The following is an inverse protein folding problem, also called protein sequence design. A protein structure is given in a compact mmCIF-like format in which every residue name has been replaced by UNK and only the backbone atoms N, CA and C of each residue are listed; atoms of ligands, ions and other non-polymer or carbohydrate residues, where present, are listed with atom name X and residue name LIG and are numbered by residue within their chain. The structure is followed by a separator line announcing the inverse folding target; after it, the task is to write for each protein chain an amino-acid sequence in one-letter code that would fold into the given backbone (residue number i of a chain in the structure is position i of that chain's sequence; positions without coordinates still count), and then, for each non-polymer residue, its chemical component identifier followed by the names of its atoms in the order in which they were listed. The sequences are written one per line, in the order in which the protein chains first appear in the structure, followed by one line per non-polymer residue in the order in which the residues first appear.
data_IF_293429106066
#
_entry.id   IF_293429106066
#
_cell.length_a   1.000
_cell.length_b   1.000
_cell.length_c   1.000
_cell.angle_alpha   90.00
_cell.angle_beta   90.00
_cell.angle_gamma   90.00
#
_symmetry.space_group_name_H-M   'P 1'
#
loop_
_entity.id
_entity.type
_entity.pdbx_description
1 polymer ?
#
# COMPACT_ATOMS: atom_id res chain seq x y z
N UNK A 1 -34.81 -15.73 -19.85
CA UNK A 1 -34.92 -14.78 -18.52
C UNK A 1 -33.58 -13.81 -19.03
N UNK A 2 -34.39 -12.33 -19.20
CA UNK A 2 -33.46 -10.71 -19.54
C UNK A 2 -32.43 -10.95 -19.56
N UNK A 3 -31.86 -9.61 -20.86
CA UNK A 3 -32.70 -8.37 -20.81
C UNK A 3 -31.91 -7.57 -22.11
N UNK A 4 -33.13 -7.11 -22.79
CA UNK A 4 -32.38 -6.19 -23.86
C UNK A 4 -32.28 -4.65 -23.29
N UNK A 5 -31.35 -4.26 -23.99
CA UNK A 5 -30.71 -2.69 -23.43
C UNK A 5 -31.58 -1.70 -24.38
N UNK A 6 -32.29 -0.60 -23.49
CA UNK A 6 -32.84 0.27 -24.42
C UNK A 6 -32.28 1.89 -24.16
N UNK A 7 -31.95 2.65 -24.35
CA UNK A 7 -31.45 4.18 -24.29
C UNK A 7 -32.77 5.08 -24.23
N UNK A 8 -32.95 5.89 -23.15
CA UNK A 8 -33.40 6.91 -23.91
C UNK A 8 -33.43 8.00 -23.53
N UNK A 9 -33.29 9.17 -24.52
CA UNK A 9 -33.18 10.60 -24.83
C UNK A 9 -34.10 11.35 -23.75
N UNK A 10 -33.84 12.20 -23.25
CA UNK A 10 -34.31 13.50 -22.83
C UNK A 10 -34.76 14.42 -23.89
N UNK A 11 -36.00 14.81 -23.99
CA UNK A 11 -36.46 15.85 -24.91
C UNK A 11 -37.02 17.57 -24.16
N UNK A 12 -36.75 18.50 -24.69
CA UNK A 12 -36.56 19.70 -24.36
C UNK A 12 -38.01 20.22 -24.26
N UNK A 13 -38.50 21.50 -23.54
CA UNK A 13 -39.79 22.18 -23.79
C UNK A 13 -39.05 23.38 -23.57
N UNK A 14 -39.71 24.17 -24.25
CA UNK A 14 -39.60 26.15 -24.25
C UNK A 14 -40.99 26.21 -24.24
N UNK A 15 -40.78 27.22 -23.84
CA UNK A 15 -41.63 28.34 -22.72
C UNK A 15 -43.12 29.15 -23.24
N UNK A 16 -43.94 29.26 -22.80
CA UNK A 16 -45.59 29.81 -22.99
C UNK A 16 -45.49 30.85 -22.12
N UNK A 17 -46.39 31.94 -22.44
CA UNK A 17 -46.24 33.16 -21.41
C UNK A 17 -47.99 33.65 -21.12
N UNK A 18 -47.14 34.39 -19.78
CA UNK A 18 -48.75 34.48 -19.26
C UNK A 18 -50.00 35.72 -19.62
N UNK A 19 -51.56 35.73 -19.29
CA UNK A 19 -52.28 36.87 -19.42
C UNK A 19 -52.12 37.71 -18.17
N UNK A 20 -52.87 38.60 -19.11
CA UNK A 20 -52.62 40.22 -18.48
C UNK A 20 -53.21 40.61 -17.37
N UNK A 21 -52.56 41.64 -16.44
CA UNK A 21 -53.07 42.30 -15.23
C UNK A 21 -54.67 42.73 -15.24
N UNK A 22 -55.33 43.01 -13.77
CA UNK A 22 -56.62 43.55 -13.69
C UNK A 22 -56.13 44.32 -12.73
N UNK A 23 -56.03 45.99 -12.49
CA UNK A 23 -55.10 46.71 -11.50
C UNK A 23 -56.71 47.25 -10.64
N UNK A 24 -56.75 47.26 -9.38
CA UNK A 24 -57.84 48.35 -8.91
C UNK A 24 -57.10 48.69 -7.52
N UNK A 25 -56.90 50.11 -7.36
CA UNK A 25 -56.27 50.85 -6.69
C UNK A 25 -57.27 50.71 -4.97
N UNK A 26 -56.39 50.85 -3.94
CA UNK A 26 -56.68 51.68 -2.99
C UNK A 26 -56.40 50.95 -1.42
N UNK A 27 -55.25 51.45 -1.23
CA UNK A 27 -55.18 51.91 0.33
C UNK A 27 -53.55 52.35 0.73
N UNK A 28 -53.11 53.32 0.92
CA UNK A 28 -52.11 53.37 1.38
C UNK A 28 -51.83 52.88 2.99
N UNK A 29 -50.61 51.57 2.72
CA UNK A 29 -50.49 51.60 3.95
C UNK A 29 -49.45 50.91 3.97
N UNK A 30 -48.25 51.65 4.89
CA UNK A 30 -46.57 51.50 4.69
C UNK A 30 -46.02 50.09 3.88
N UNK A 31 -45.74 50.13 3.47
CA UNK A 31 -44.37 49.19 3.50
C UNK A 31 -43.78 48.38 4.37
N UNK A 32 -43.91 47.95 5.51
CA UNK A 32 -43.06 47.50 6.08
C UNK A 32 -42.32 46.36 5.07
N UNK A 33 -41.04 46.85 4.99
CA UNK A 33 -39.74 45.66 4.55
C UNK A 33 -39.16 45.26 5.85
N UNK A 34 -39.89 44.26 6.60
CA UNK A 34 -39.89 43.28 7.46
C UNK A 34 -38.20 42.92 6.95
N UNK A 35 -37.05 43.41 7.67
CA UNK A 35 -36.41 43.21 7.93
C UNK A 35 -36.02 42.04 8.76
N UNK A 36 -35.97 40.93 8.16
CA UNK A 36 -35.75 39.19 9.30
C UNK A 36 -34.03 39.73 9.30
N UNK A 37 -33.78 40.51 9.81
CA UNK A 37 -32.32 40.89 10.86
C UNK A 37 -32.78 39.80 11.72
N UNK A 38 -32.00 38.54 11.07
CA UNK A 38 -31.37 37.70 11.61
C UNK A 38 -30.54 38.00 12.39
N UNK A 39 -30.68 37.71 13.89
CA UNK A 39 -30.47 38.45 14.82
C UNK A 39 -29.08 37.81 14.93
N UNK A 40 -28.16 38.17 14.47
CA UNK A 40 -26.63 37.89 14.46
C UNK A 40 -26.38 37.32 16.09
N UNK A 41 -27.22 38.14 17.01
CA UNK A 41 -27.46 38.16 18.49
C UNK A 41 -27.69 36.75 19.32
N UNK A 42 -28.38 35.88 18.81
CA UNK A 42 -28.99 35.01 19.51
C UNK A 42 -28.31 33.52 19.67
N UNK A 43 -26.82 33.61 19.57
CA UNK A 43 -26.29 32.15 20.66
C UNK A 43 -26.51 33.04 22.21
N UNK A 44 -27.29 32.12 22.68
CA UNK A 44 -27.76 32.03 24.28
C UNK A 44 -26.65 32.33 24.77
N UNK A 45 -26.17 32.95 25.87
CA UNK A 45 -25.18 33.29 26.76
C UNK A 45 -24.99 31.80 27.26
N UNK A 46 -25.37 30.88 27.67
CA UNK A 46 -25.27 29.35 28.09
C UNK A 46 -24.47 28.85 27.19
N UNK A 47 -25.23 28.69 25.74
CA UNK A 47 -24.77 27.88 24.25
C UNK A 47 -23.14 28.85 24.32
N UNK A 48 -22.88 29.87 24.18
CA UNK A 48 -21.48 30.60 24.26
C UNK A 48 -20.60 30.25 25.32
N UNK A 49 -21.20 29.93 26.59
CA UNK A 49 -20.19 29.46 27.82
C UNK A 49 -20.20 28.14 27.41
N UNK A 50 -21.18 27.62 27.36
CA UNK A 50 -20.69 25.84 26.78
C UNK A 50 -19.69 25.61 25.74
N UNK A 51 -19.67 26.68 24.44
CA UNK A 51 -18.92 25.90 23.86
C UNK A 51 -17.30 26.82 23.97
N UNK A 52 -16.87 27.79 24.54
CA UNK A 52 -15.97 28.70 25.60
C UNK A 52 -15.29 27.24 25.83
N UNK A 53 -16.29 26.82 27.41
CA UNK A 53 -15.85 25.37 27.70
C UNK A 53 -15.03 24.27 27.54
N UNK A 54 -16.04 23.83 26.36
CA UNK A 54 -15.57 22.44 25.79
C UNK A 54 -13.81 22.98 24.47
N UNK A 55 -13.84 24.15 24.22
CA UNK A 55 -12.51 24.83 23.74
C UNK A 55 -11.66 24.79 24.79
N UNK A 56 -11.62 25.19 25.74
CA UNK A 56 -10.63 25.25 26.73
C UNK A 56 -10.82 23.66 27.19
N UNK A 57 -11.73 22.70 27.41
CA UNK A 57 -11.20 21.08 27.45
C UNK A 57 -10.63 21.27 26.45
N UNK A 58 -10.71 20.92 24.85
CA UNK A 58 -10.31 20.81 24.10
C UNK A 58 -8.23 20.87 24.20
N UNK A 59 -8.57 22.10 24.85
CA UNK A 59 -7.02 23.00 24.99
C UNK A 59 -6.25 22.07 26.04
N UNK A 60 -6.71 22.01 27.27
CA UNK A 60 -5.91 21.20 27.89
C UNK A 60 -6.01 19.55 27.58
N UNK A 61 -6.91 19.14 26.74
CA UNK A 61 -6.61 17.67 26.06
C UNK A 61 -5.10 17.72 25.26
N UNK A 62 -5.57 18.58 24.53
CA UNK A 62 -4.20 18.77 23.98
C UNK A 62 -2.70 19.10 24.01
N UNK A 63 -2.64 20.23 25.26
CA UNK A 63 -1.39 20.36 25.73
C UNK A 63 -1.05 19.07 26.74
N UNK A 64 -2.40 18.19 27.28
CA UNK A 64 -1.91 16.90 28.23
C UNK A 64 -0.97 15.93 26.58
N UNK A 65 -1.97 15.76 25.90
CA UNK A 65 -1.21 14.99 24.40
C UNK A 65 0.07 15.31 24.21
N UNK A 66 0.54 16.48 24.07
CA UNK A 66 1.58 16.72 23.64
C UNK A 66 2.79 16.54 23.83
N UNK A 67 2.24 16.24 25.30
CA UNK A 67 3.78 15.63 25.98
C UNK A 67 3.76 14.25 26.00
N UNK A 68 2.77 13.86 24.78
CA UNK A 68 3.19 12.44 24.82
C UNK A 68 3.67 11.98 23.12
N UNK A 69 3.76 13.26 22.00
CA UNK A 69 4.06 13.25 21.27
C UNK A 69 5.82 13.10 20.96
N UNK A 70 5.95 12.85 19.52
CA UNK A 70 7.51 12.61 19.30
C UNK A 70 7.54 14.04 18.63
N UNK A 71 9.17 14.46 19.04
CA UNK A 71 9.22 15.54 18.38
C UNK A 71 9.31 15.39 16.82
N UNK A 72 9.27 17.05 16.70
CA UNK A 72 8.20 16.98 15.22
C UNK A 72 9.67 17.03 14.92
N UNK A 73 10.02 16.79 13.09
CA UNK A 73 11.02 16.37 12.13
C UNK A 73 11.70 17.89 12.05
N UNK A 74 12.78 18.00 11.58
CA UNK A 74 13.81 19.06 11.01
C UNK A 74 13.69 18.90 9.64
N UNK A 75 13.49 20.23 9.07
CA UNK A 75 13.77 21.05 7.59
C UNK A 75 14.72 20.18 7.30
N UNK A 76 15.72 19.55 7.51
CA UNK A 76 16.93 18.66 7.08
C UNK A 76 16.25 17.16 6.36
N UNK A 77 15.83 16.96 7.14
CA UNK A 77 14.61 15.75 6.57
C UNK A 77 13.62 15.89 5.89
N UNK A 78 12.89 16.84 5.54
CA UNK A 78 11.81 17.08 4.43
C UNK A 78 12.80 17.05 3.39
N UNK A 79 13.99 18.34 3.10
CA UNK A 79 14.40 18.49 2.07
C UNK A 79 16.07 17.54 1.48
N UNK A 80 15.36 16.08 2.11
CA UNK A 80 16.06 15.26 2.00
C UNK A 80 17.72 15.48 1.83
N UNK A 81 18.75 16.55 2.66
CA UNK A 81 19.60 16.91 3.20
C UNK A 81 20.80 16.28 3.44
N UNK A 82 20.00 15.27 4.31
CA UNK A 82 20.62 14.36 5.45
C UNK A 82 20.00 12.77 5.49
N UNK A 83 20.92 11.90 5.51
CA UNK A 83 20.56 10.27 5.69
C UNK A 83 20.11 10.37 6.72
N UNK A 84 19.16 9.36 7.21
CA UNK A 84 18.56 8.92 7.88
C UNK A 84 19.36 7.85 8.76
N UNK A 85 19.87 7.60 9.81
CA UNK A 85 20.26 6.92 10.98
C UNK A 85 19.49 6.66 11.97
N UNK A 86 19.16 5.39 12.28
CA UNK A 86 18.18 4.79 12.83
C UNK A 86 18.70 3.54 13.93
N UNK A 87 18.16 3.12 14.68
CA UNK A 87 18.08 1.64 15.60
C UNK A 87 16.97 0.86 15.36
N UNK A 88 17.01 -0.38 14.43
CA UNK A 88 16.13 -1.35 14.50
C UNK A 88 15.58 -2.20 15.80
N UNK A 89 14.14 -2.37 15.34
CA UNK A 89 13.81 -2.86 17.05
C UNK A 89 12.80 -3.85 16.52
N UNK A 90 12.21 -3.62 15.21
CA UNK A 90 11.05 -4.97 14.81
C UNK A 90 11.92 -4.79 13.26
N UNK A 91 11.19 -5.99 12.58
CA UNK A 91 11.01 -6.53 11.06
C UNK A 91 10.06 -7.48 10.75
N UNK A 92 9.35 -6.75 9.87
CA UNK A 92 8.28 -7.95 9.50
C UNK A 92 8.50 -7.60 8.13
N UNK A 93 7.74 -8.35 7.09
CA UNK A 93 7.26 -8.31 5.68
C UNK A 93 6.22 -7.88 5.33
N UNK A 94 5.56 -7.63 3.84
CA UNK A 94 4.22 -7.56 3.86
C UNK A 94 4.11 -8.02 2.12
N UNK A 95 2.86 -8.04 1.73
CA UNK A 95 3.04 -8.46 0.20
C UNK A 95 2.42 -7.61 -0.23
N UNK A 96 3.37 -7.01 -1.29
CA UNK A 96 2.61 -5.87 -1.92
C UNK A 96 3.10 -5.27 -3.74
N UNK A 97 2.80 -4.56 -4.21
CA UNK A 97 3.26 -4.51 -5.62
C UNK A 97 4.70 -3.87 -5.69
N UNK A 98 5.25 -4.36 -6.66
CA UNK A 98 6.93 -3.90 -6.86
C UNK A 98 6.65 -2.57 -6.79
N UNK A 99 7.54 -1.71 -6.66
CA UNK A 99 8.20 -0.50 -6.51
C UNK A 99 9.04 0.25 -7.58
N UNK A 100 8.21 0.84 -8.65
CA UNK A 100 8.71 0.51 -9.69
C UNK A 100 9.73 1.72 -10.30
N UNK A 101 9.39 2.64 -9.48
CA UNK A 101 10.76 3.52 -9.37
C UNK A 101 12.13 3.07 -8.57
N UNK A 102 12.28 2.33 -7.69
CA UNK A 102 13.05 1.66 -7.61
C UNK A 102 14.08 0.54 -8.24
N UNK A 103 12.22 -0.41 -9.10
CA UNK A 103 13.10 -1.33 -9.71
C UNK A 103 12.28 -1.37 -11.24
N UNK A 104 12.44 -0.78 -11.94
CA UNK A 104 11.59 -0.43 -13.23
C UNK A 104 11.53 -2.30 -14.42
N UNK A 105 12.23 -3.05 -14.04
CA UNK A 105 12.22 -4.41 -14.29
C UNK A 105 11.49 -5.21 -13.52
N UNK A 106 10.83 -4.96 -12.77
CA UNK A 106 10.47 -6.02 -11.37
C UNK A 106 8.64 -5.33 -11.67
N UNK A 107 7.83 -6.39 -11.82
CA UNK A 107 5.96 -6.07 -11.55
C UNK A 107 5.79 -6.90 -10.70
N UNK A 108 4.11 -6.65 -10.51
CA UNK A 108 3.82 -7.38 -9.59
C UNK A 108 3.87 -7.52 -8.26
N UNK A 109 3.19 -8.98 -7.29
CA UNK A 109 3.44 -9.03 -6.26
C UNK A 109 4.50 -9.05 -5.69
N UNK A 110 5.19 -8.57 -5.02
CA UNK A 110 7.19 -8.82 -4.30
C UNK A 110 6.67 -8.68 -2.64
N UNK A 111 7.89 -9.29 -2.17
CA UNK A 111 7.83 -9.29 -0.63
C UNK A 111 8.80 -7.85 -0.25
N UNK A 112 7.87 -6.77 0.63
CA UNK A 112 8.35 -5.95 1.30
C UNK A 112 8.76 -5.97 2.20
N UNK A 113 10.35 -5.18 3.06
CA UNK A 113 11.04 -5.65 4.46
C UNK A 113 10.19 -4.32 5.01
N UNK A 114 9.47 -4.39 6.20
CA UNK A 114 9.80 -3.52 6.91
C UNK A 114 10.22 -3.27 8.03
N UNK A 115 11.22 -2.32 8.16
CA UNK A 115 12.32 -2.56 9.55
C UNK A 115 11.78 -0.66 10.37
N UNK A 116 10.94 -1.26 11.61
CA UNK A 116 10.71 -0.50 12.59
C UNK A 116 12.05 0.14 13.68
N UNK A 117 11.80 1.43 13.50
CA UNK A 117 12.94 1.85 14.49
C UNK A 117 12.84 2.88 14.76
N UNK A 118 14.08 3.84 15.74
CA UNK A 118 14.03 4.84 16.43
C UNK A 118 15.36 5.68 15.99
N UNK A 119 15.33 6.96 15.52
CA UNK A 119 16.61 7.59 15.45
C UNK A 119 17.17 8.05 17.00
N UNK A 120 18.57 8.45 16.71
CA UNK A 120 18.93 9.38 18.11
C UNK A 120 17.78 10.59 18.60
N UNK A 121 17.34 11.19 17.77
CA UNK A 121 16.33 12.15 18.20
C UNK A 121 15.27 11.89 18.80
N UNK A 122 14.70 10.30 18.61
CA UNK A 122 13.31 10.44 19.22
C UNK A 122 12.25 10.15 17.88
N UNK A 123 12.99 10.30 16.95
CA UNK A 123 11.63 9.83 16.04
C UNK A 123 11.31 8.47 15.35
N UNK A 124 10.16 7.88 14.58
CA UNK A 124 9.71 6.98 14.76
C UNK A 124 10.06 6.43 13.38
N UNK A 125 10.82 5.37 12.62
CA UNK A 125 11.01 5.08 11.38
C UNK A 125 10.37 4.08 10.85
N UNK A 126 9.39 3.77 9.65
CA UNK A 126 9.35 2.85 9.01
C UNK A 126 10.08 2.80 7.36
N UNK A 127 11.41 2.07 7.42
CA UNK A 127 12.01 1.49 6.58
C UNK A 127 11.27 0.62 5.42
N UNK A 128 10.88 0.93 4.14
CA UNK A 128 9.93 -0.17 3.37
C UNK A 128 11.63 -0.26 2.30
N UNK A 129 12.21 -1.86 2.86
CA UNK A 129 13.06 -2.82 1.88
C UNK A 129 12.46 -3.34 0.66
N UNK A 130 13.02 -2.54 -0.65
CA UNK A 130 12.62 -3.17 -1.62
C UNK A 130 13.76 -4.06 -2.85
N UNK A 131 13.29 -5.08 -3.51
CA UNK A 131 14.18 -5.60 -4.27
C UNK A 131 14.67 -7.23 -3.54
N UNK A 132 14.45 -7.49 -2.74
CA UNK A 132 14.91 -8.75 -2.31
C UNK A 132 13.82 -9.92 -2.39
N UNK A 133 14.97 -10.67 -3.26
CA UNK A 133 13.97 -12.37 -3.85
C UNK A 133 14.02 -12.93 -2.83
N UNK A 134 13.21 -14.08 -2.41
CA UNK A 134 13.51 -15.09 -1.36
C UNK A 134 14.16 -16.23 -2.66
N UNK A 135 14.92 -16.66 -1.97
CA UNK A 135 15.53 -18.26 -2.63
C UNK A 135 15.86 -19.15 -1.61
N UNK A 136 15.97 -20.59 -1.95
CA UNK A 136 16.84 -21.65 -1.81
C UNK A 136 18.20 -22.17 -2.39
N UNK A 137 18.62 -23.19 -2.00
CA UNK A 137 19.38 -24.06 -2.49
C UNK A 137 19.02 -25.36 -2.60
N UNK A 138 19.12 -26.28 -3.37
CA UNK A 138 19.60 -27.89 -3.62
C UNK A 138 20.67 -28.16 -4.62
N UNK A 139 20.90 -29.37 -3.87
CA UNK A 139 21.98 -30.28 -4.48
C UNK A 139 21.78 -30.21 -5.83
N UNK A 140 22.72 -29.85 -6.71
CA UNK A 140 22.77 -30.25 -8.24
C UNK A 140 22.38 -31.68 -8.85
N UNK A 141 21.67 -32.47 -9.71
CA UNK A 141 21.10 -33.53 -9.71
C UNK A 141 22.37 -33.84 -10.64
N UNK A 142 23.16 -35.20 -10.31
CA UNK A 142 24.10 -35.86 -11.10
C UNK A 142 23.87 -35.76 -12.71
N UNK A 143 24.95 -35.65 -13.54
CA UNK A 143 25.15 -35.18 -14.97
C UNK A 143 23.86 -33.70 -15.19
N UNK A 144 23.11 -33.22 -14.97
CA UNK A 144 22.65 -31.84 -14.91
C UNK A 144 23.55 -30.90 -14.87
N UNK A 145 23.89 -30.19 -16.66
CA UNK A 145 24.74 -28.89 -16.65
C UNK A 145 24.14 -27.61 -16.73
N UNK A 146 24.83 -26.23 -17.24
CA UNK A 146 24.43 -25.14 -17.49
C UNK A 146 23.41 -25.84 -18.69
N UNK A 147 23.21 -26.05 -19.40
CA UNK A 147 22.65 -26.16 -21.04
C UNK A 147 21.38 -26.87 -20.32
N UNK A 148 21.09 -27.90 -19.14
CA UNK A 148 19.94 -28.01 -19.03
C UNK A 148 19.52 -27.31 -18.19
N UNK A 149 19.52 -26.42 -17.38
CA UNK A 149 19.19 -25.54 -16.32
C UNK A 149 17.91 -24.39 -17.23
N UNK A 150 18.14 -23.91 -18.71
CA UNK A 150 16.83 -23.77 -19.63
C UNK A 150 15.37 -24.54 -19.38
N UNK A 151 15.90 -25.77 -19.79
CA UNK A 151 14.89 -26.74 -19.30
C UNK A 151 13.95 -26.96 -18.08
N UNK A 152 15.16 -27.27 -17.17
CA UNK A 152 14.97 -26.96 -15.98
C UNK A 152 13.82 -26.04 -15.25
N UNK A 153 14.11 -24.99 -15.47
CA UNK A 153 13.25 -23.55 -15.39
C UNK A 153 12.17 -23.32 -15.34
N UNK A 154 11.62 -23.88 -16.99
CA UNK A 154 10.83 -23.86 -17.39
C UNK A 154 9.44 -25.04 -16.95
N UNK A 155 10.22 -26.62 -16.77
CA UNK A 155 9.42 -27.24 -16.17
C UNK A 155 8.96 -27.31 -14.37
N UNK A 156 9.86 -26.50 -14.01
CA UNK A 156 9.42 -26.12 -12.67
C UNK A 156 8.60 -24.80 -12.42
N UNK A 157 8.74 -23.98 -13.32
CA UNK A 157 7.83 -23.01 -13.40
C UNK A 157 6.20 -23.79 -13.85
N UNK A 158 5.88 -24.43 -15.29
CA UNK A 158 5.12 -24.99 -15.51
C UNK A 158 4.63 -26.00 -14.02
N UNK A 159 5.22 -26.60 -13.62
CA UNK A 159 4.39 -27.53 -12.28
C UNK A 159 4.40 -26.34 -11.01
N UNK A 160 4.77 -25.45 -10.82
CA UNK A 160 4.68 -24.09 -10.25
C UNK A 160 3.17 -23.63 -10.56
N UNK A 161 3.40 -23.35 -11.75
CA UNK A 161 2.20 -22.48 -12.23
C UNK A 161 0.60 -23.66 -11.79
N UNK A 162 0.88 -24.93 -12.35
CA UNK A 162 0.06 -25.93 -12.17
C UNK A 162 -0.67 -26.23 -10.70
N UNK A 163 0.28 -25.61 -9.69
CA UNK A 163 -0.18 -26.02 -8.15
C UNK A 163 -0.59 -24.34 -7.69
N UNK A 164 -0.19 -23.68 -8.36
CA UNK A 164 -0.84 -22.39 -7.87
C UNK A 164 -1.82 -21.32 -8.85
N UNK A 165 -2.77 -22.12 -9.28
CA UNK A 165 -3.82 -21.82 -10.21
C UNK A 165 -4.62 -20.27 -10.10
N UNK A 166 -4.57 -19.97 -8.73
CA UNK A 166 -5.88 -19.11 -8.31
C UNK A 166 -4.46 -17.87 -7.80
N UNK A 167 -3.19 -18.09 -8.14
CA UNK A 167 -1.82 -17.01 -8.22
C UNK A 167 -1.94 -15.23 -8.69
N UNK A 168 -2.05 -14.17 -8.79
CA UNK A 168 -1.79 -13.54 -9.35
C UNK A 168 -0.68 -13.20 -9.69
N UNK A 169 0.27 -13.58 -9.11
CA UNK A 169 1.67 -13.69 -9.56
C UNK A 169 2.03 -14.61 -10.79
N UNK A 170 3.01 -13.51 -11.93
CA UNK A 170 2.96 -13.82 -13.49
C UNK A 170 4.53 -14.95 -13.59
N UNK A 171 5.13 -14.90 -12.74
CA UNK A 171 6.45 -15.35 -12.93
C UNK A 171 6.49 -16.02 -11.20
N UNK A 172 6.44 -17.42 -11.50
CA UNK A 172 6.98 -18.09 -9.89
C UNK A 172 8.13 -18.58 -9.37
N UNK A 173 9.05 -18.78 -10.32
CA UNK A 173 10.43 -18.96 -9.97
C UNK A 173 11.16 -18.02 -11.10
N UNK A 174 11.75 -16.79 -10.35
CA UNK A 174 12.36 -15.84 -11.07
C UNK A 174 13.67 -16.32 -11.89
N UNK A 175 14.71 -16.74 -11.34
CA UNK A 175 15.85 -17.61 -12.42
C UNK A 175 15.98 -18.84 -11.58
N UNK A 176 16.96 -19.59 -12.12
CA UNK A 176 17.79 -20.41 -11.52
C UNK A 176 19.26 -20.36 -11.31
N UNK A 177 20.34 -20.33 -10.65
CA UNK A 177 21.75 -19.55 -10.74
C UNK A 177 22.88 -21.38 -10.32
N UNK A 178 23.05 -21.99 -11.00
CA UNK A 178 24.36 -22.99 -10.57
C UNK A 178 25.65 -22.25 -10.11
N UNK A 179 25.68 -23.05 -8.77
CA UNK A 179 26.85 -21.83 -7.71
C UNK A 179 27.46 -23.25 -7.18
N UNK A 180 28.96 -23.27 -6.76
CA UNK A 180 29.56 -24.27 -5.82
C UNK A 180 29.31 -23.69 -4.72
N UNK A 181 28.84 -24.86 -4.03
CA UNK A 181 28.60 -24.60 -2.70
C UNK A 181 28.96 -26.14 -1.81
N UNK A 182 29.03 -25.80 -0.45
CA UNK A 182 28.96 -27.30 -0.03
C UNK A 182 28.68 -27.19 1.37
N UNK A 183 27.73 -28.29 1.77
CA UNK A 183 26.90 -28.81 2.89
C UNK A 183 27.86 -28.31 4.01
N UNK A 184 26.94 -28.00 5.16
CA UNK A 184 27.37 -27.29 6.45
C UNK A 184 27.49 -28.39 7.31
N UNK A 185 26.81 -29.60 6.92
CA UNK A 185 26.78 -31.14 7.44
C UNK A 185 27.96 -31.82 7.03
N UNK A 186 28.64 -32.74 8.42
CA UNK A 186 29.74 -33.09 8.32
C UNK A 186 31.30 -32.78 7.77
N UNK A 187 32.27 -33.19 7.75
CA UNK A 187 33.30 -33.42 6.87
C UNK A 187 33.31 -34.03 5.48
N UNK A 188 33.39 -32.98 4.89
CA UNK A 188 33.74 -33.37 3.35
C UNK A 188 35.01 -33.21 3.08
N UNK A 189 35.84 -34.12 2.00
CA UNK A 189 36.81 -34.02 1.29
C UNK A 189 36.85 -33.31 0.38
N UNK A 190 35.82 -32.87 -0.68
CA UNK A 190 35.64 -32.38 -1.73
C UNK A 190 35.45 -30.63 -0.64
N UNK A 191 36.12 -29.62 -1.32
CA UNK A 191 35.83 -28.06 -1.18
C UNK A 191 34.39 -27.80 -1.11
N UNK A 192 33.87 -28.22 -2.41
CA UNK A 192 32.71 -27.81 -3.01
C UNK A 192 31.96 -28.78 -4.03
N UNK A 193 30.48 -28.43 -4.35
CA UNK A 193 29.79 -29.51 -4.97
C UNK A 193 28.91 -28.81 -5.84
N UNK A 194 28.24 -28.58 -7.38
CA UNK A 194 27.17 -27.97 -7.81
C UNK A 194 26.31 -28.10 -7.22
N UNK A 195 25.59 -26.84 -6.78
CA UNK A 195 24.23 -26.60 -6.51
C UNK A 195 23.49 -25.51 -7.19
N UNK A 196 21.95 -25.85 -7.18
CA UNK A 196 21.02 -24.24 -7.72
C UNK A 196 20.28 -23.72 -6.95
N UNK A 197 20.76 -22.68 -7.05
CA UNK A 197 19.89 -21.60 -6.27
C UNK A 197 19.08 -20.91 -7.25
N UNK A 198 17.41 -21.23 -6.73
CA UNK A 198 16.62 -21.23 -7.29
C UNK A 198 16.04 -20.00 -6.14
N UNK A 199 15.81 -19.06 -7.02
CA UNK A 199 14.85 -17.60 -6.91
C UNK A 199 13.73 -17.36 -6.98
N UNK A 200 12.47 -17.03 -5.74
CA UNK A 200 11.16 -17.48 -6.06
C UNK A 200 10.69 -16.13 -5.97
N UNK A 201 8.99 -15.69 -6.28
CA UNK A 201 8.76 -14.41 -6.66
C UNK A 201 8.44 -14.11 -4.95
N UNK A 202 7.75 -15.05 -4.25
CA UNK A 202 6.79 -14.41 -3.21
C UNK A 202 7.82 -15.60 -1.81
N UNK A 203 7.85 -15.52 -0.74
CA UNK A 203 8.51 -16.16 0.66
C UNK A 203 7.33 -17.22 0.28
N UNK A 204 5.99 -17.14 0.54
CA UNK A 204 4.86 -18.30 0.32
C UNK A 204 5.29 -19.33 -0.42
N UNK A 205 6.00 -19.09 -1.26
CA UNK A 205 6.19 -19.79 -2.53
C UNK A 205 7.48 -21.04 -2.21
N UNK A 206 8.82 -20.69 -1.54
CA UNK A 206 9.42 -21.37 -1.12
C UNK A 206 8.74 -22.76 -0.90
N UNK A 207 8.31 -23.44 0.35
CA UNK A 207 7.90 -24.45 0.34
C UNK A 207 7.04 -25.28 -0.71
N UNK A 208 6.13 -24.50 -0.85
CA UNK A 208 5.59 -25.59 -2.26
C UNK A 208 6.30 -25.61 -3.80
N UNK A 209 7.59 -24.85 -3.87
CA UNK A 209 8.60 -25.01 -4.81
C UNK A 209 9.59 -25.54 -4.13
N UNK A 210 9.61 -25.98 -2.76
CA UNK A 210 10.14 -27.04 -2.72
C UNK A 210 9.78 -28.77 -2.42
N UNK A 211 8.32 -28.72 -2.15
CA UNK A 211 7.72 -29.76 -2.29
C UNK A 211 7.91 -30.62 -3.73
N UNK A 212 7.69 -29.30 -4.32
CA UNK A 212 7.79 -29.69 -5.92
C UNK A 212 8.96 -30.44 -6.73
N UNK A 213 9.96 -30.43 -6.11
CA UNK A 213 11.12 -30.64 -6.63
C UNK A 213 11.75 -32.53 -5.58
N UNK A 214 10.31 -32.77 -5.07
CA UNK A 214 10.96 -34.00 -4.26
C UNK A 214 10.30 -34.96 -5.41
N UNK A 215 9.66 -34.78 -6.17
CA UNK A 215 9.10 -35.75 -7.62
C UNK A 215 9.95 -34.99 -8.62
N UNK A 216 11.01 -34.72 -8.83
CA UNK A 216 12.52 -34.35 -10.02
C UNK A 216 13.38 -35.93 -9.37
#
# INVERSE_FOLDING_TARGET
MSNASRKRAASAVAPQPPPPKQVLMTQEEDFMDEDVFIDQTLVSEDEESLILRDIEQRHALAARLSKWTRPPLSDDYVAQSRGVVFQQLEIDYVIGESHRELLPNLSGPAAIIRIFGVTKEGHSVCCNVHGFEPYFYISCPPGMGPDDISHFHQALEGRMREANRNSNVGKFVRRIEMVQRRSIMYYQQSDSQPFLKIVVALPTMVASCRGKLLYF
#
